data_IF_732317879380
#
_entry.id   IF_732317879380
#
_cell.length_a   1.000
_cell.length_b   1.000
_cell.length_c   1.000
_cell.angle_alpha   90.00
_cell.angle_beta   90.00
_cell.angle_gamma   90.00
#
_symmetry.space_group_name_H-M   'P 1'
#
loop_
_entity.id
_entity.type
_entity.pdbx_description
1 polymer ?
#
# COMPACT_ATOMS: atom_id res chain seq x y z
N UNK A 1 -11.98 57.86 15.46
CA UNK A 1 -12.88 56.70 15.67
C UNK A 1 -11.67 55.88 14.86
N UNK A 2 -11.53 54.47 15.84
CA UNK A 2 -10.97 53.85 15.42
C UNK A 2 -11.63 52.65 15.30
N UNK A 3 -11.54 52.30 13.82
CA UNK A 3 -12.56 51.16 12.88
C UNK A 3 -11.78 49.53 13.50
N UNK A 4 -12.52 48.62 14.05
CA UNK A 4 -11.89 47.78 14.95
C UNK A 4 -11.89 46.96 13.55
N UNK A 5 -10.71 46.63 12.31
CA UNK A 5 -11.07 45.43 11.85
C UNK A 5 -11.03 43.87 12.60
N UNK A 6 -12.30 43.68 12.21
CA UNK A 6 -12.42 42.07 13.01
C UNK A 6 -11.82 41.40 11.97
N UNK A 7 -10.41 40.40 12.74
CA UNK A 7 -9.88 39.59 12.08
C UNK A 7 -10.65 38.16 11.90
N UNK A 8 -11.33 37.99 10.72
CA UNK A 8 -11.94 36.77 10.61
C UNK A 8 -11.06 35.53 11.12
N UNK A 9 -11.67 34.94 12.16
CA UNK A 9 -10.91 33.77 12.06
C UNK A 9 -10.96 32.92 11.52
N UNK A 10 -9.67 32.02 10.66
CA UNK A 10 -9.70 31.17 9.71
C UNK A 10 -10.12 29.83 10.32
N UNK A 11 -12.04 29.39 9.69
CA UNK A 11 -12.11 28.02 10.47
C UNK A 11 -11.07 26.97 10.31
N UNK A 12 -11.05 26.30 11.40
CA UNK A 12 -9.66 24.85 11.61
C UNK A 12 -9.79 24.24 10.09
N UNK A 13 -8.86 23.84 9.33
CA UNK A 13 -8.88 22.80 7.96
C UNK A 13 -8.88 21.62 9.03
N UNK A 14 -10.21 20.59 8.26
CA UNK A 14 -10.24 19.20 8.64
C UNK A 14 -9.12 18.46 8.02
N UNK A 15 -8.31 17.56 8.89
CA UNK A 15 -7.59 16.89 8.07
C UNK A 15 -8.48 15.63 7.95
N UNK A 16 -8.66 14.99 6.29
CA UNK A 16 -9.55 13.98 6.04
C UNK A 16 -8.76 12.33 6.01
N UNK A 17 -9.72 11.54 6.04
CA UNK A 17 -9.05 10.24 6.47
C UNK A 17 -10.34 9.40 5.65
N UNK A 18 -9.51 8.78 4.49
CA UNK A 18 -10.09 7.91 3.86
C UNK A 18 -9.99 6.21 3.67
N UNK A 19 -10.90 5.21 3.98
CA UNK A 19 -10.49 3.68 3.57
C UNK A 19 -11.16 3.36 2.89
N UNK A 20 -10.30 2.47 1.79
CA UNK A 20 -10.75 1.69 0.83
C UNK A 20 -10.09 0.15 0.87
N UNK A 21 -11.12 -0.49 -0.13
CA UNK A 21 -10.39 -2.33 -0.23
C UNK A 21 -11.28 -2.77 -1.79
N UNK A 22 -10.22 -3.56 -1.89
CA UNK A 22 -10.57 -4.37 -3.16
C UNK A 22 -10.10 -5.75 -2.95
N UNK A 23 -10.70 -6.74 -3.76
CA UNK A 23 -10.57 -8.00 -3.38
C UNK A 23 -9.67 -8.83 -4.68
N UNK A 24 -9.13 -9.58 -5.11
CA UNK A 24 -8.13 -10.38 -6.31
C UNK A 24 -8.23 -11.29 -6.01
N UNK A 25 -8.88 -12.03 -7.04
CA UNK A 25 -8.94 -13.61 -6.81
C UNK A 25 -7.22 -14.28 -7.81
N UNK A 26 -6.60 -14.98 -7.21
CA UNK A 26 -5.32 -15.42 -7.46
C UNK A 26 -5.01 -16.54 -7.87
N UNK A 27 -4.16 -17.14 -8.52
CA UNK A 27 -4.08 -18.58 -9.19
C UNK A 27 -3.11 -18.95 -8.83
N UNK A 28 -3.16 -19.02 -7.05
CA UNK A 28 -2.18 -19.54 -6.55
C UNK A 28 -2.78 -19.81 -5.00
N UNK A 29 -1.90 -20.78 -4.08
CA UNK A 29 -2.24 -21.06 -2.86
C UNK A 29 -1.88 -19.79 -1.88
N UNK A 30 -2.15 -19.72 -0.78
CA UNK A 30 -1.43 -18.83 0.15
C UNK A 30 -0.12 -18.46 0.63
N UNK A 31 0.53 -20.00 0.86
CA UNK A 31 1.86 -19.96 0.91
C UNK A 31 2.67 -18.97 -0.19
N UNK A 32 2.25 -18.93 -1.10
CA UNK A 32 2.93 -18.87 -2.63
C UNK A 32 2.64 -17.58 -2.96
N UNK A 33 1.28 -16.77 -2.68
CA UNK A 33 0.77 -15.67 -2.76
C UNK A 33 1.61 -14.63 -1.99
N UNK A 34 0.84 -15.16 -0.66
CA UNK A 34 1.49 -13.98 -0.15
C UNK A 34 3.27 -13.54 0.01
N UNK A 35 3.86 -14.42 -0.15
CA UNK A 35 4.97 -13.43 -0.41
C UNK A 35 4.80 -12.78 -1.45
N UNK A 36 4.62 -12.95 -1.96
CA UNK A 36 4.66 -11.42 -3.44
C UNK A 36 4.02 -10.07 -2.96
N UNK A 37 3.37 -10.20 -2.14
CA UNK A 37 3.43 -8.64 -1.46
C UNK A 37 4.24 -7.99 -0.50
N UNK A 38 5.14 -9.17 -0.01
CA UNK A 38 6.41 -8.35 0.21
C UNK A 38 7.57 -7.32 -0.34
N UNK A 39 8.05 -6.47 0.45
CA UNK A 39 8.63 -5.59 0.16
C UNK A 39 10.09 -6.13 -1.40
N UNK A 40 10.43 -7.24 -1.10
CA UNK A 40 11.31 -7.59 -2.49
C UNK A 40 10.82 -8.57 -3.43
N UNK A 41 9.66 -9.84 -3.11
CA UNK A 41 9.27 -9.85 -4.25
C UNK A 41 7.63 -9.25 -5.14
N UNK A 42 7.42 -8.13 -4.39
CA UNK A 42 6.79 -6.98 -4.78
C UNK A 42 7.10 -6.99 -6.69
N UNK A 43 8.85 -6.71 -5.99
CA UNK A 43 9.47 -6.84 -7.90
C UNK A 43 9.04 -7.57 -8.89
N UNK A 44 8.39 -8.63 -8.75
CA UNK A 44 8.36 -9.93 -9.55
C UNK A 44 6.78 -8.96 -10.53
N UNK A 45 6.41 -8.29 -9.97
CA UNK A 45 5.07 -8.15 -10.90
C UNK A 45 4.88 -6.95 -10.73
N UNK A 46 5.63 -5.98 -10.25
CA UNK A 46 5.08 -4.65 -10.33
C UNK A 46 6.91 -3.67 -10.80
N UNK A 47 6.52 -3.43 -12.45
CA UNK A 47 8.04 -3.46 -13.08
C UNK A 47 8.94 -1.93 -12.13
N UNK A 48 7.71 -1.07 -11.49
CA UNK A 48 8.37 -0.04 -11.19
C UNK A 48 9.07 0.32 -9.44
N UNK A 49 8.73 -1.32 -8.60
CA UNK A 49 9.27 -1.34 -8.01
C UNK A 49 10.60 -1.34 -7.20
N UNK A 50 11.20 -0.17 -6.93
CA UNK A 50 12.40 -0.21 -6.48
C UNK A 50 12.50 0.39 -4.90
N UNK A 51 12.86 -0.92 -3.66
CA UNK A 51 12.93 -0.30 -2.48
C UNK A 51 14.43 0.19 -2.14
N UNK A 52 14.59 1.25 -1.46
CA UNK A 52 15.93 1.19 -1.08
C UNK A 52 15.93 0.90 0.44
N UNK A 53 16.33 -0.17 1.17
CA UNK A 53 16.21 -0.21 2.41
C UNK A 53 17.13 0.04 3.44
N UNK A 54 16.67 0.69 4.57
CA UNK A 54 17.33 1.04 5.56
C UNK A 54 17.30 -0.15 6.78
N UNK A 55 16.93 -0.50 6.87
CA UNK A 55 16.71 -1.74 7.79
C UNK A 55 15.92 -3.02 7.37
N UNK A 56 16.63 -4.30 7.29
CA UNK A 56 18.16 -4.55 7.70
C UNK A 56 18.46 -4.06 6.22
N UNK A 57 19.92 -3.27 6.27
CA UNK A 57 20.42 -2.99 4.72
C UNK A 57 20.62 -3.69 3.84
N UNK A 58 20.51 -4.93 3.75
CA UNK A 58 20.90 -5.71 2.71
C UNK A 58 19.22 -6.28 2.11
N UNK A 59 17.99 -6.28 2.53
CA UNK A 59 17.00 -6.22 2.17
C UNK A 59 16.66 -7.47 2.90
N UNK A 60 15.22 -7.33 3.22
CA UNK A 60 14.42 -8.72 3.81
C UNK A 60 12.98 -8.12 3.58
N UNK A 61 12.21 -9.46 3.20
CA UNK A 61 10.76 -9.90 3.35
C UNK A 61 10.38 -10.37 4.88
N UNK A 62 10.25 -9.03 6.16
CA UNK A 62 10.06 -9.71 7.46
C UNK A 62 9.49 -8.45 7.85
N UNK A 63 8.34 -8.41 9.60
CA UNK A 63 7.84 -7.77 10.40
C UNK A 63 9.75 -7.00 10.67
N UNK A 64 9.48 -5.62 11.16
CA UNK A 64 10.02 -4.61 10.89
C UNK A 64 10.98 -4.35 10.02
N UNK A 65 11.21 -4.73 9.05
CA UNK A 65 12.08 -4.15 7.13
C UNK A 65 11.39 -2.60 7.12
N UNK A 66 12.34 -1.64 7.12
CA UNK A 66 12.60 -0.62 6.78
C UNK A 66 12.83 -0.28 5.51
N UNK A 67 11.92 0.72 4.80
CA UNK A 67 12.81 1.35 3.20
C UNK A 67 12.09 2.33 2.77
N UNK A 68 12.41 2.92 1.75
CA UNK A 68 11.97 3.94 1.00
C UNK A 68 11.48 3.49 -0.50
N UNK A 69 11.11 4.50 -0.98
CA UNK A 69 10.70 4.56 -3.00
C UNK A 69 10.59 5.55 -3.08
N UNK A 70 10.98 5.76 -4.24
CA UNK A 70 10.66 7.13 -4.94
C UNK A 70 8.78 7.62 -4.96
N UNK A 71 8.74 8.84 -4.17
CA UNK A 71 7.28 9.55 -4.47
C UNK A 71 7.35 10.04 -6.15
N UNK A 72 6.22 9.92 -6.34
CA UNK A 72 5.68 11.06 -8.06
C UNK A 72 5.51 12.40 -7.25
N UNK A 73 5.94 12.63 -6.26
CA UNK A 73 6.10 14.41 -6.15
C UNK A 73 7.39 14.61 -5.48
N UNK A 74 8.04 14.10 -5.89
CA UNK A 74 9.78 13.99 -5.20
C UNK A 74 9.87 14.44 -3.66
N UNK A 75 9.33 13.41 -3.22
CA UNK A 75 9.30 12.96 -1.80
C UNK A 75 9.17 11.84 -1.76
N UNK A 76 10.17 10.99 -1.27
CA UNK A 76 10.45 9.87 -0.82
C UNK A 76 9.58 9.65 -0.61
N UNK A 77 9.08 7.91 -0.13
CA UNK A 77 7.90 7.38 0.75
C UNK A 77 8.54 6.23 1.69
N UNK A 78 8.47 6.53 2.96
CA UNK A 78 8.99 5.90 4.30
C UNK A 78 8.30 4.40 4.01
N UNK A 79 8.65 3.20 4.10
CA UNK A 79 7.82 2.27 4.51
C UNK A 79 7.96 1.25 5.55
N UNK A 80 7.77 0.84 6.50
CA UNK A 80 7.84 -0.35 7.79
C UNK A 80 6.59 -1.02 7.58
N UNK A 81 7.69 -2.39 7.41
CA UNK A 81 6.41 -3.77 7.35
C UNK A 81 6.10 -4.15 9.09
N UNK A 82 4.88 -3.55 9.32
CA UNK A 82 4.34 -3.84 10.47
C UNK A 82 3.57 -5.38 10.78
N UNK A 83 3.93 -6.19 9.91
CA UNK A 83 3.28 -7.78 9.79
C UNK A 83 4.14 -8.26 8.69
N UNK A 84 4.44 -9.08 8.63
CA UNK A 84 4.81 -10.19 7.72
C UNK A 84 4.84 -11.71 8.36
N UNK A 85 3.31 -12.15 8.40
CA UNK A 85 2.97 -13.29 8.66
C UNK A 85 2.45 -14.23 7.20
N UNK A 86 3.47 -15.07 6.85
CA UNK A 86 2.97 -16.08 5.58
C UNK A 86 2.16 -16.88 5.35
N UNK A 87 2.47 -17.63 6.81
CA UNK A 87 2.14 -18.62 7.39
C UNK A 87 0.06 -18.57 7.71
N UNK A 88 -0.29 -17.27 7.75
CA UNK A 88 -1.97 -16.41 7.88
C UNK A 88 -2.19 -16.04 6.53
N UNK A 89 -1.31 -15.97 5.60
CA UNK A 89 -1.82 -15.11 4.51
C UNK A 89 -2.18 -13.59 5.59
N UNK A 90 -1.11 -12.64 6.02
CA UNK A 90 -1.33 -11.41 6.23
C UNK A 90 0.35 -10.71 5.93
N UNK A 91 0.08 -9.72 5.41
CA UNK A 91 1.43 -8.80 5.29
C UNK A 91 0.45 -7.57 4.82
N UNK A 92 1.27 -6.00 6.62
CA UNK A 92 1.02 -4.82 6.05
C UNK A 92 1.88 -3.90 6.83
N UNK A 93 1.77 -2.76 5.95
CA UNK A 93 2.49 -1.51 6.28
C UNK A 93 2.14 -0.72 6.24
N UNK A 94 2.86 0.50 7.24
CA UNK A 94 2.59 1.41 7.69
C UNK A 94 4.18 2.40 6.42
N UNK A 95 3.10 3.58 5.81
CA UNK A 95 3.61 4.37 4.64
C UNK A 95 3.38 5.49 4.86
N UNK A 96 4.79 6.67 5.22
CA UNK A 96 4.56 8.37 5.31
C UNK A 96 4.98 8.56 3.95
N UNK A 97 4.39 9.71 3.48
CA UNK A 97 5.31 10.69 2.67
C UNK A 97 4.75 12.30 3.85
N UNK A 98 6.36 12.12 4.38
CA UNK A 98 6.63 13.18 5.76
C UNK A 98 5.77 14.75 5.38
N UNK A 99 4.99 15.12 6.51
CA UNK A 99 4.44 16.18 6.21
C UNK A 99 3.17 16.31 4.96
N UNK A 100 2.71 14.97 4.24
CA UNK A 100 1.53 14.90 4.00
C UNK A 100 0.24 14.23 4.29
N UNK A 101 0.74 12.65 3.89
CA UNK A 101 0.03 11.79 4.02
C UNK A 101 0.84 10.52 5.01
N UNK A 102 -0.35 10.58 5.81
CA UNK A 102 0.01 8.46 6.14
C UNK A 102 -1.02 7.82 5.65
N UNK A 103 -0.39 6.52 5.26
CA UNK A 103 -1.17 5.57 4.95
C UNK A 103 -1.04 3.79 5.55
N UNK A 104 -2.36 3.30 6.01
CA UNK A 104 -2.01 2.35 6.53
C UNK A 104 -2.23 1.16 5.21
N UNK A 105 -1.74 0.26 4.95
CA UNK A 105 -2.05 -0.93 4.01
C UNK A 105 -2.08 -1.83 5.02
N UNK A 106 -3.06 -2.83 4.40
CA UNK A 106 -3.03 -4.42 5.03
C UNK A 106 -4.41 -4.80 3.90
N UNK A 107 -3.15 -6.39 4.13
CA UNK A 107 -3.29 -7.55 3.06
C UNK A 107 -3.48 -8.90 3.69
N UNK A 108 -4.76 -9.19 3.72
CA UNK A 108 -5.13 -10.59 3.64
C UNK A 108 -5.85 -11.61 2.88
N UNK A 109 -4.88 -12.55 2.56
CA UNK A 109 -4.98 -13.81 1.94
C UNK A 109 -5.76 -14.95 2.15
N UNK A 110 -6.59 -15.45 1.93
CA UNK A 110 -7.51 -16.56 2.15
C UNK A 110 -7.43 -17.46 1.15
N UNK A 111 -7.59 -18.91 1.64
CA UNK A 111 -8.06 -19.97 0.71
C UNK A 111 -9.43 -19.57 -0.24
N UNK A 112 -9.39 -19.80 -1.76
CA UNK A 112 -10.38 -20.00 -2.47
C UNK A 112 -10.88 -21.28 -3.48
N UNK A 113 -10.70 -22.48 -2.88
CA UNK A 113 -10.71 -23.92 -3.23
C UNK A 113 -9.30 -24.29 -4.54
N UNK A 114 -9.18 -25.49 -4.27
CA UNK A 114 -8.50 -25.85 -4.99
C UNK A 114 -6.85 -25.42 -4.89
N UNK A 115 -6.20 -24.98 -5.99
CA UNK A 115 -5.00 -24.13 -5.90
C UNK A 115 -5.12 -22.65 -6.16
N UNK A 116 -6.50 -21.70 -5.28
CA UNK A 116 -6.77 -20.53 -5.59
C UNK A 116 -6.47 -20.03 -4.42
N UNK A 117 -6.77 -19.03 -4.22
CA UNK A 117 -6.66 -17.89 -3.33
C UNK A 117 -7.36 -16.50 -3.18
N UNK A 118 -8.11 -15.86 -2.36
CA UNK A 118 -8.72 -14.26 -2.41
C UNK A 118 -7.51 -13.18 -1.43
N UNK A 119 -7.18 -12.40 -1.90
CA UNK A 119 -6.49 -11.23 -1.47
C UNK A 119 -6.86 -10.06 -0.94
N UNK A 120 -7.73 -9.88 -0.21
CA UNK A 120 -8.36 -7.91 0.11
C UNK A 120 -7.18 -7.06 0.70
N UNK A 121 -6.86 -6.22 -0.20
CA UNK A 121 -6.08 -4.93 0.35
C UNK A 121 -7.10 -4.05 0.89
N UNK A 122 -6.66 -3.16 1.78
CA UNK A 122 -7.14 -2.19 2.42
C UNK A 122 -6.23 -1.22 2.28
N UNK A 123 -6.33 0.04 2.35
CA UNK A 123 -6.06 1.58 2.39
C UNK A 123 -6.71 2.05 3.66
N UNK A 124 -6.08 2.67 4.02
CA UNK A 124 -6.51 3.65 5.13
C UNK A 124 -5.35 4.86 4.46
N UNK A 125 -6.11 5.96 4.22
CA UNK A 125 -5.25 6.95 4.17
C UNK A 125 -5.38 8.30 4.96
N UNK A 126 -4.75 8.92 5.48
CA UNK A 126 -4.81 10.34 6.59
C UNK A 126 -4.27 11.31 5.72
N UNK A 127 -4.63 12.27 6.26
CA UNK A 127 -3.88 13.80 6.20
C UNK A 127 -2.93 13.85 7.32
N UNK A 128 -2.25 14.75 6.92
CA UNK A 128 -1.23 15.04 8.08
C UNK A 128 -0.80 16.63 8.06
N UNK A 129 -1.43 16.89 6.80
CA UNK A 129 -1.30 18.45 6.69
C UNK A 129 -2.60 18.73 6.05
N UNK A 130 -3.20 20.30 5.91
CA UNK A 130 -4.13 20.71 4.83
C UNK A 130 -3.88 20.19 3.19
N UNK A 131 -2.84 20.47 3.14
CA UNK A 131 -2.49 19.73 1.33
C UNK A 131 -2.72 18.20 1.26
N UNK A 132 -2.52 17.76 2.29
CA UNK A 132 -2.45 15.80 1.94
C UNK A 132 -4.28 15.52 1.94
N UNK A 133 -5.40 16.42 2.12
CA UNK A 133 -6.48 16.24 1.52
C UNK A 133 -6.56 16.45 0.04
N UNK A 134 -5.99 16.54 -0.42
CA UNK A 134 -6.20 16.45 -1.94
C UNK A 134 -5.50 15.23 -2.57
N UNK A 135 -4.48 14.57 -1.77
CA UNK A 135 -3.65 12.69 -1.82
C UNK A 135 -4.79 11.96 -0.96
N UNK A 136 -5.83 12.10 0.03
CA UNK A 136 -6.35 11.50 0.25
C UNK A 136 -7.76 11.57 -0.25
N UNK A 137 -7.98 12.64 -0.98
CA UNK A 137 -9.30 12.28 -2.29
C UNK A 137 -8.95 11.57 -3.50
N UNK A 138 -7.75 11.06 -3.53
CA UNK A 138 -7.48 9.93 -5.00
C UNK A 138 -7.68 8.38 -4.48
N UNK A 139 -8.06 8.19 -3.10
CA UNK A 139 -8.28 7.03 -2.68
C UNK A 139 -9.78 7.23 -2.93
N UNK A 140 -10.23 6.61 -4.29
CA UNK A 140 -11.84 7.05 -4.08
C UNK A 140 -11.98 5.62 -5.37
N UNK A 141 -13.41 4.94 -5.76
CA UNK A 141 -14.03 3.84 -6.27
C UNK A 141 -13.00 4.20 -7.11
N UNK A 142 -12.64 4.71 -8.34
CA UNK A 142 -12.43 4.87 -9.98
C UNK A 142 -11.03 4.17 -9.66
N UNK A 143 -10.32 4.64 -8.53
CA UNK A 143 -8.65 4.29 -8.17
C UNK A 143 -8.73 3.08 -7.70
N UNK A 144 -9.40 2.41 -6.91
CA UNK A 144 -9.64 0.95 -6.18
C UNK A 144 -9.73 0.44 -7.57
N UNK A 145 -10.77 0.41 -8.15
CA UNK A 145 -11.20 -0.39 -9.50
C UNK A 145 -10.03 -0.56 -10.43
N UNK A 146 -9.20 0.49 -10.44
CA UNK A 146 -7.41 0.33 -11.26
C UNK A 146 -6.64 -0.03 -11.00
N UNK A 147 -6.42 0.11 -9.80
CA UNK A 147 -5.63 -1.14 -8.23
C UNK A 147 -5.98 -2.67 -8.77
N UNK A 148 -7.40 -2.85 -8.42
CA UNK A 148 -7.76 -3.56 -8.41
C UNK A 148 -7.42 -5.04 -10.06
N UNK A 149 -7.78 -4.16 -10.81
CA UNK A 149 -7.62 -4.94 -12.26
C UNK A 149 -6.35 -5.18 -12.78
N UNK A 150 -5.13 -4.00 -12.35
CA UNK A 150 -3.83 -3.78 -12.85
C UNK A 150 -2.90 -5.10 -11.69
N UNK A 151 -3.44 -5.20 -10.12
CA UNK A 151 -2.75 -5.89 -9.52
C UNK A 151 -3.13 -7.65 -9.48
N UNK A 152 -4.40 -7.66 -9.99
CA UNK A 152 -5.14 -9.25 -10.12
C UNK A 152 -4.53 -9.96 -11.74
N UNK A 153 -4.65 -8.78 -12.59
CA UNK A 153 -3.63 -9.34 -13.42
C UNK A 153 -2.01 -9.26 -13.77
N UNK A 154 -1.42 -8.87 -13.12
CA UNK A 154 0.21 -8.28 -13.23
C UNK A 154 0.36 -9.65 -11.95
N UNK A 155 0.18 -9.83 -10.72
CA UNK A 155 0.53 -11.27 -9.81
C UNK A 155 -0.20 -12.54 -10.60
N UNK A 156 -1.06 -12.17 -11.09
CA UNK A 156 -1.66 -13.68 -12.38
C UNK A 156 -0.35 -14.50 -13.03
N UNK A 157 -0.42 -12.99 -13.68
CA UNK A 157 1.04 -12.89 -14.82
C UNK A 157 2.12 -13.67 -14.45
N UNK A 158 2.69 -13.31 -12.93
CA UNK A 158 3.67 -13.56 -12.38
C UNK A 158 3.77 -15.19 -11.95
N UNK A 159 2.53 -15.35 -11.00
CA UNK A 159 2.47 -16.86 -10.71
C UNK A 159 2.34 -18.00 -11.61
N UNK A 160 1.94 -17.52 -13.04
CA UNK A 160 2.01 -18.45 -13.99
C UNK A 160 3.30 -18.56 -14.66
N UNK A 161 4.40 -17.65 -14.65
CA UNK A 161 5.86 -17.98 -15.14
C UNK A 161 6.65 -18.81 -13.95
N UNK A 162 5.99 -18.34 -12.91
CA UNK A 162 6.77 -20.02 -11.91
C UNK A 162 6.92 -21.51 -12.16
N UNK A 163 5.33 -21.37 -12.62
CA UNK A 163 4.55 -23.13 -13.06
C UNK A 163 5.60 -23.64 -14.35
N UNK A 164 6.42 -23.04 -14.92
CA UNK A 164 6.74 -23.24 -15.94
C UNK A 164 8.48 -23.86 -15.78
N UNK A 165 8.93 -23.42 -14.68
CA UNK A 165 10.46 -24.69 -14.99
C UNK A 165 10.05 -25.59 -13.71
N UNK A 166 9.47 -27.01 -14.61
CA UNK A 166 9.72 -28.27 -14.47
C UNK A 166 9.90 -29.04 -15.13
#
# INVERSE_FOLDING_TARGET
MFQAVLAEEARPVVLEQRTQSFTLGLNGRVADVTPLFGPVREAEWAPDWSPRFIHPAQGAQCEGAMFTTTGGHAKDRLWLVTTYDVGNGRVEYVVMTPGLIATEIKIRVVPDGGQRCKATVTYRRSALAPEGNEEVAKLNAHWVEQQRIHWETAINGALGKGISHD
#
